data_IF_176869083376
#
_entry.id   IF_176869083376
#
_cell.length_a   1.000
_cell.length_b   1.000
_cell.length_c   1.000
_cell.angle_alpha   90.00
_cell.angle_beta   90.00
_cell.angle_gamma   90.00
#
_symmetry.space_group_name_H-M   'P 1'
#
loop_
_entity.id
_entity.type
_entity.pdbx_description
1 polymer ?
#
# COMPACT_ATOMS: atom_id res chain seq x y z
N UNK A 1 25.97 -31.88 -17.86
CA UNK A 1 24.63 -31.78 -17.18
C UNK A 1 23.72 -30.56 -17.48
N UNK A 2 22.02 -31.57 -17.62
CA UNK A 2 20.62 -30.72 -18.04
C UNK A 2 20.47 -29.84 -16.52
N UNK A 3 20.15 -28.43 -17.06
CA UNK A 3 19.69 -27.72 -16.14
C UNK A 3 18.80 -27.99 -15.35
N UNK A 4 18.43 -28.19 -13.99
CA UNK A 4 17.23 -29.02 -13.16
C UNK A 4 16.24 -27.78 -13.75
N UNK A 5 15.02 -28.79 -14.25
CA UNK A 5 14.14 -27.54 -14.49
C UNK A 5 13.42 -27.58 -13.24
N UNK A 6 13.14 -25.98 -13.25
CA UNK A 6 12.52 -24.98 -11.99
C UNK A 6 11.30 -25.93 -11.69
N UNK A 7 10.37 -26.08 -12.45
CA UNK A 7 9.31 -26.28 -12.75
C UNK A 7 9.11 -27.77 -11.36
N UNK A 8 10.39 -28.31 -10.84
CA UNK A 8 10.15 -29.35 -9.78
C UNK A 8 10.75 -28.77 -8.51
N UNK A 9 10.72 -27.63 -8.22
CA UNK A 9 10.77 -27.39 -7.04
C UNK A 9 9.94 -26.32 -6.23
N UNK A 10 9.11 -26.67 -5.58
CA UNK A 10 8.14 -26.02 -4.47
C UNK A 10 8.88 -25.29 -3.49
N UNK A 11 9.13 -23.98 -3.25
CA UNK A 11 9.79 -22.91 -2.79
C UNK A 11 8.34 -22.36 -1.77
N UNK A 12 9.02 -22.60 -0.56
CA UNK A 12 8.02 -21.94 0.14
C UNK A 12 8.89 -21.21 1.87
N UNK A 13 8.82 -19.81 1.55
CA UNK A 13 9.35 -18.82 1.87
C UNK A 13 8.49 -18.49 3.74
N UNK A 14 9.11 -19.07 4.31
CA UNK A 14 8.34 -18.83 6.08
C UNK A 14 8.48 -17.95 6.77
N UNK A 15 7.90 -17.16 7.46
CA UNK A 15 8.07 -16.35 8.19
C UNK A 15 7.88 -16.48 9.58
N UNK A 16 8.57 -16.68 10.81
CA UNK A 16 8.47 -16.69 11.83
C UNK A 16 8.38 -15.27 13.07
N UNK A 17 7.72 -14.70 13.26
CA UNK A 17 8.68 -13.73 14.50
C UNK A 17 9.55 -12.88 13.95
N UNK A 18 9.25 -12.28 12.76
CA UNK A 18 10.31 -11.47 12.24
C UNK A 18 12.17 -12.82 11.52
N UNK A 19 11.76 -14.07 11.76
CA UNK A 19 13.19 -14.33 11.24
C UNK A 19 12.83 -15.26 9.86
N UNK A 20 13.72 -15.12 8.79
CA UNK A 20 13.11 -15.93 7.71
C UNK A 20 13.85 -17.20 7.32
N UNK A 21 12.50 -18.53 7.06
CA UNK A 21 12.52 -19.26 6.87
C UNK A 21 12.78 -20.15 5.92
N UNK A 22 13.17 -21.46 4.80
CA UNK A 22 13.01 -21.71 3.47
C UNK A 22 12.63 -23.20 3.69
N UNK A 23 11.60 -23.24 2.94
CA UNK A 23 10.97 -24.93 2.71
C UNK A 23 11.28 -25.30 1.73
N UNK A 24 12.00 -26.16 0.85
CA UNK A 24 11.73 -26.45 -0.63
C UNK A 24 11.67 -27.79 -1.14
N UNK A 25 10.61 -28.11 -1.75
CA UNK A 25 10.07 -29.48 -1.82
C UNK A 25 10.98 -29.57 -3.33
N UNK A 26 11.87 -30.80 -3.46
CA UNK A 26 12.37 -31.19 -4.22
C UNK A 26 11.25 -32.41 -4.75
N UNK A 27 10.41 -32.50 -5.79
CA UNK A 27 9.49 -33.21 -6.31
C UNK A 27 10.15 -34.57 -6.98
N UNK A 28 10.98 -34.49 -7.39
CA UNK A 28 11.89 -35.54 -8.19
C UNK A 28 12.89 -36.32 -7.18
N UNK A 29 13.01 -35.72 -6.15
CA UNK A 29 14.38 -36.65 -5.46
C UNK A 29 13.01 -37.30 -4.07
N UNK A 30 11.81 -36.56 -3.67
CA UNK A 30 11.01 -36.46 -2.63
C UNK A 30 11.68 -36.52 -1.49
N UNK A 31 12.30 -35.29 -1.51
CA UNK A 31 13.26 -34.80 -0.50
C UNK A 31 12.54 -33.32 -0.18
N UNK A 32 12.62 -32.65 1.30
CA UNK A 32 11.75 -31.61 1.99
C UNK A 32 13.13 -31.13 2.33
N UNK A 33 13.65 -30.08 1.84
CA UNK A 33 14.37 -29.07 2.56
C UNK A 33 14.27 -28.17 3.66
N UNK A 34 14.79 -28.17 4.63
CA UNK A 34 14.31 -27.41 5.47
C UNK A 34 15.59 -26.31 6.07
N UNK A 35 15.63 -25.21 5.16
CA UNK A 35 16.37 -24.24 5.52
C UNK A 35 16.37 -22.91 6.72
N UNK A 36 17.46 -22.81 7.80
CA UNK A 36 16.93 -21.99 8.75
C UNK A 36 18.63 -21.44 8.99
N UNK A 37 19.41 -20.22 8.75
CA UNK A 37 20.51 -19.78 8.86
C UNK A 37 20.59 -19.78 10.39
N UNK A 38 19.49 -19.51 11.46
CA UNK A 38 20.06 -19.99 13.19
C UNK A 38 19.72 -21.00 13.34
N UNK A 39 19.58 -22.29 12.76
CA UNK A 39 19.87 -23.99 13.03
C UNK A 39 18.63 -24.24 13.88
N UNK A 40 17.31 -23.65 13.76
CA UNK A 40 16.09 -23.43 14.78
C UNK A 40 15.38 -23.80 13.55
N UNK A 41 15.03 -25.07 13.82
CA UNK A 41 13.59 -25.69 13.09
C UNK A 41 12.12 -25.67 13.82
N UNK A 42 10.95 -25.05 13.37
CA UNK A 42 9.82 -25.53 13.82
C UNK A 42 9.17 -26.39 13.13
N UNK A 43 9.31 -27.73 13.66
CA UNK A 43 8.63 -29.03 12.97
C UNK A 43 7.28 -28.85 13.27
N UNK A 44 6.78 -28.39 13.84
CA UNK A 44 5.40 -28.12 14.10
C UNK A 44 4.64 -27.40 12.61
N UNK A 45 5.37 -26.20 12.34
CA UNK A 45 4.57 -25.13 10.88
C UNK A 45 5.15 -26.11 9.78
N UNK A 46 6.54 -26.82 10.28
CA UNK A 46 6.84 -27.97 8.81
C UNK A 46 5.39 -29.04 8.02
N UNK A 47 5.64 -29.44 9.61
CA UNK A 47 4.28 -30.73 9.27
C UNK A 47 2.62 -29.89 8.67
N UNK A 48 2.76 -28.90 9.39
CA UNK A 48 1.01 -28.35 9.19
C UNK A 48 1.72 -27.62 7.48
N UNK A 49 2.45 -27.03 7.30
CA UNK A 49 2.36 -27.00 5.77
C UNK A 49 2.67 -27.94 5.11
N UNK A 50 3.06 -28.92 5.33
CA UNK A 50 3.64 -29.73 3.94
C UNK A 50 1.75 -30.98 3.97
N UNK A 51 1.23 -31.03 5.15
CA UNK A 51 -0.11 -31.42 5.09
C UNK A 51 -1.37 -30.27 4.35
N UNK A 52 -1.19 -28.94 4.32
CA UNK A 52 -1.68 -28.19 3.53
C UNK A 52 -1.42 -28.63 1.90
N UNK A 53 -0.10 -28.48 1.97
CA UNK A 53 0.50 -28.82 0.14
C UNK A 53 0.05 -30.43 -0.19
N UNK A 54 -0.19 -31.23 0.55
CA UNK A 54 -0.75 -32.24 0.30
C UNK A 54 -2.62 -32.40 0.03
N UNK A 55 -3.03 -31.89 1.15
CA UNK A 55 -4.45 -31.75 0.79
C UNK A 55 -4.76 -30.75 -0.44
N UNK A 56 -3.95 -29.66 -0.45
CA UNK A 56 -4.35 -29.09 -1.97
C UNK A 56 -4.22 -29.93 -2.76
N UNK A 57 -3.64 -31.53 -3.05
CA UNK A 57 -3.17 -32.03 -4.22
C UNK A 57 -2.06 -31.66 -5.12
N UNK A 58 -1.47 -30.88 -4.80
CA UNK A 58 -0.05 -30.26 -5.32
C UNK A 58 0.96 -31.34 -5.31
N UNK A 59 0.55 -31.99 -4.18
CA UNK A 59 1.76 -32.98 -3.77
C UNK A 59 1.35 -33.75 -3.18
N UNK A 60 0.82 -35.00 -3.60
CA UNK A 60 0.18 -36.09 -2.53
C UNK A 60 1.55 -36.77 -2.19
N UNK A 61 1.34 -37.26 -1.13
CA UNK A 61 2.07 -37.95 -0.35
C UNK A 61 4.06 -37.06 0.17
N UNK A 62 3.39 -36.06 -0.02
CA UNK A 62 4.64 -34.85 0.70
C UNK A 62 5.16 -35.19 2.44
N UNK A 63 4.15 -35.38 2.83
CA UNK A 63 4.24 -35.44 4.32
C UNK A 63 5.26 -36.56 4.95
N UNK A 64 5.49 -37.68 3.99
CA UNK A 64 6.04 -38.74 4.16
C UNK A 64 7.47 -39.12 3.72
N UNK A 65 7.59 -37.26 2.84
CA UNK A 65 8.92 -37.66 2.07
C UNK A 65 10.23 -37.16 3.25
N UNK A 66 11.75 -37.26 2.79
CA UNK A 66 12.72 -37.14 3.77
C UNK A 66 12.70 -35.86 3.99
N UNK A 67 12.98 -35.44 5.00
CA UNK A 67 13.53 -34.36 5.67
C UNK A 67 14.97 -33.90 5.80
N UNK A 68 15.55 -32.88 5.22
CA UNK A 68 17.15 -32.48 5.68
C UNK A 68 17.05 -31.12 6.03
N UNK A 69 17.63 -30.91 7.65
CA UNK A 69 17.46 -29.40 7.60
C UNK A 69 18.66 -28.30 7.30
N UNK A 70 19.70 -29.26 6.89
CA UNK A 70 20.90 -28.21 6.63
C UNK A 70 21.77 -27.68 7.51
N UNK A 71 22.07 -28.16 8.80
CA UNK A 71 22.55 -28.04 9.79
C UNK A 71 23.98 -27.81 9.83
N UNK A 72 24.62 -28.22 9.03
CA UNK A 72 25.87 -27.85 8.21
C UNK A 72 26.27 -26.48 7.52
N UNK A 73 25.31 -25.90 6.91
CA UNK A 73 25.30 -24.92 6.40
C UNK A 73 25.92 -23.16 7.46
N UNK A 74 26.25 -22.44 6.11
CA UNK A 74 26.66 -21.54 7.61
C UNK A 74 25.31 -20.53 8.12
N UNK A 75 25.89 -20.29 9.11
CA UNK A 75 24.73 -19.76 10.27
C UNK A 75 25.08 -18.39 10.39
N UNK A 76 24.12 -17.81 10.18
CA UNK A 76 24.27 -15.80 9.92
C UNK A 76 24.92 -15.44 11.00
N UNK A 77 25.52 -14.18 11.32
CA UNK A 77 25.97 -13.75 12.04
C UNK A 77 25.87 -12.74 12.77
N UNK A 78 24.78 -11.90 11.91
CA UNK A 78 23.80 -10.75 12.37
C UNK A 78 22.27 -10.69 12.42
N UNK A 79 21.19 -10.39 12.85
CA UNK A 79 19.94 -10.38 13.17
C UNK A 79 18.88 -10.15 11.97
N UNK A 80 19.68 -9.60 11.00
CA UNK A 80 18.95 -9.03 9.69
C UNK A 80 19.10 -10.06 8.05
N UNK A 81 19.63 -10.65 8.06
CA UNK A 81 20.43 -11.34 7.28
C UNK A 81 19.69 -12.50 6.69
N UNK A 82 18.88 -13.32 7.42
CA UNK A 82 17.50 -14.76 7.36
C UNK A 82 17.22 -14.22 5.91
N UNK A 83 17.23 -13.43 5.62
CA UNK A 83 16.09 -13.28 4.50
C UNK A 83 17.56 -13.85 2.92
N UNK A 84 18.26 -12.81 3.05
CA UNK A 84 19.50 -13.16 2.02
C UNK A 84 20.13 -14.45 2.49
N UNK A 85 20.08 -15.05 3.37
CA UNK A 85 20.77 -16.32 3.95
C UNK A 85 19.99 -17.50 2.91
N UNK A 86 18.24 -17.05 3.35
CA UNK A 86 17.72 -17.92 2.47
C UNK A 86 17.65 -18.21 0.84
N UNK A 87 17.81 -17.29 0.33
CA UNK A 87 18.05 -16.83 -0.99
C UNK A 87 19.41 -17.17 -1.51
N UNK A 88 20.69 -17.31 -0.66
CA UNK A 88 21.52 -17.62 -0.93
C UNK A 88 21.73 -19.70 -1.11
N UNK A 89 20.91 -19.94 -0.23
CA UNK A 89 20.58 -21.28 0.22
C UNK A 89 20.02 -21.64 -1.10
N UNK A 90 18.81 -20.74 -1.26
CA UNK A 90 17.95 -21.49 -2.34
C UNK A 90 18.60 -21.66 -3.96
N UNK A 91 19.59 -20.52 -4.36
CA UNK A 91 20.64 -20.00 -5.27
C UNK A 91 21.03 -21.45 -5.20
N UNK A 92 22.33 -21.48 -3.93
CA UNK A 92 22.98 -23.33 -4.07
C UNK A 92 22.55 -24.43 -4.09
N UNK A 93 21.38 -24.30 -3.89
CA UNK A 93 20.26 -26.07 -3.64
C UNK A 93 19.94 -25.61 -5.19
N UNK A 94 19.38 -24.64 -6.07
CA UNK A 94 18.97 -24.99 -7.19
C UNK A 94 19.88 -25.09 -8.63
N UNK A 95 21.35 -24.70 -7.84
CA UNK A 95 22.46 -24.50 -9.04
C UNK A 95 23.31 -25.89 -8.19
N UNK A 96 23.26 -27.00 -8.07
CA UNK A 96 23.56 -27.51 -7.21
C UNK A 96 24.89 -27.43 -6.97
N UNK A 97 25.29 -26.35 -6.63
CA UNK A 97 26.36 -25.83 -5.62
C UNK A 97 26.16 -26.12 -4.55
N UNK A 98 28.10 -25.99 -3.87
CA UNK A 98 28.12 -26.69 -2.14
C UNK A 98 27.73 -25.33 -1.65
N UNK A 99 27.25 -25.32 -0.41
CA UNK A 99 26.50 -24.78 0.70
C UNK A 99 27.75 -24.02 1.68
N UNK A 100 28.77 -23.64 0.79
CA UNK A 100 30.17 -22.35 0.78
C UNK A 100 29.81 -21.07 0.70
N UNK A 101 28.61 -20.51 1.43
CA UNK A 101 28.76 -18.97 1.48
C UNK A 101 28.62 -18.19 3.00
N UNK A 102 29.05 -16.86 2.98
CA UNK A 102 29.11 -16.05 4.19
C UNK A 102 28.48 -14.83 4.60
N UNK A 103 28.49 -14.22 5.50
CA UNK A 103 28.10 -13.15 5.31
C UNK A 103 28.41 -12.47 4.36
N UNK A 104 29.58 -12.43 3.99
CA UNK A 104 29.92 -11.29 2.83
C UNK A 104 29.26 -11.79 1.17
N UNK A 105 29.25 -12.98 1.23
CA UNK A 105 27.95 -13.33 0.02
C UNK A 105 26.26 -12.41 -0.01
N UNK A 106 25.87 -12.89 1.37
CA UNK A 106 24.89 -11.95 1.92
C UNK A 106 25.25 -10.85 1.88
N UNK A 107 26.16 -9.79 2.12
CA UNK A 107 25.99 -8.37 2.06
C UNK A 107 26.39 -8.27 0.39
N UNK A 108 26.77 -8.70 -0.52
CA UNK A 108 26.64 -8.79 -1.73
C UNK A 108 25.17 -8.56 -2.37
N UNK A 109 25.42 -10.22 -2.13
CA UNK A 109 23.48 -10.39 -2.61
C UNK A 109 22.52 -9.21 -2.16
N UNK A 110 22.46 -8.25 -0.94
CA UNK A 110 21.64 -7.27 -0.74
C UNK A 110 22.29 -5.98 -1.59
N UNK A 111 23.40 -5.92 -2.21
CA UNK A 111 23.85 -5.12 -2.72
C UNK A 111 23.02 -5.27 -4.50
N UNK A 112 23.24 -6.33 -4.11
CA UNK A 112 22.35 -6.69 -6.30
C UNK A 112 21.34 -6.75 -5.86
N UNK A 113 20.42 -7.46 -5.01
CA UNK A 113 19.20 -7.24 -4.92
C UNK A 113 18.76 -5.64 -4.72
N UNK A 114 18.99 -4.55 -3.85
CA UNK A 114 18.71 -3.59 -4.18
C UNK A 114 19.22 -3.01 -5.96
N UNK A 115 20.16 -3.11 -6.38
CA UNK A 115 20.02 -2.56 -7.67
C UNK A 115 19.42 -3.20 -8.78
N UNK A 116 18.74 -4.38 -8.54
CA UNK A 116 17.78 -5.15 -9.48
C UNK A 116 16.24 -4.39 -9.23
N UNK A 117 15.99 -4.31 -8.01
CA UNK A 117 15.01 -3.77 -7.39
C UNK A 117 15.30 -2.36 -7.81
N UNK A 118 16.19 -1.89 -7.85
CA UNK A 118 15.91 -0.03 -8.14
C UNK A 118 16.16 -0.21 -9.85
N UNK A 119 16.64 -1.12 -10.60
CA UNK A 119 16.52 -1.28 -12.37
C UNK A 119 15.21 -2.08 -12.60
N UNK A 120 14.21 -2.64 -11.72
CA UNK A 120 12.96 -3.10 -12.23
C UNK A 120 12.06 -1.64 -11.80
N UNK A 121 12.26 -1.06 -10.50
CA UNK A 121 11.35 0.12 -10.35
C UNK A 121 11.90 1.73 -11.12
N UNK A 122 13.16 1.69 -11.70
CA UNK A 122 13.54 2.78 -12.59
C UNK A 122 13.23 2.56 -13.91
N UNK A 123 12.31 2.90 -14.62
CA UNK A 123 11.90 2.77 -16.57
C UNK A 123 13.31 2.72 -16.53
N UNK A 124 13.91 1.96 -17.32
CA UNK A 124 15.36 1.54 -18.47
C UNK A 124 14.89 3.15 -19.96
N UNK A 125 15.16 4.25 -19.28
CA UNK A 125 14.76 5.30 -20.62
C UNK A 125 16.33 4.70 -21.02
N UNK A 126 16.01 4.46 -22.48
CA UNK A 126 17.32 4.06 -23.13
C UNK A 126 17.43 5.67 -23.57
N UNK A 127 19.05 5.66 -23.41
CA UNK A 127 19.57 7.44 -23.33
C UNK A 127 20.40 6.84 -24.83
N UNK A 128 19.26 7.40 -25.83
CA UNK A 128 19.12 7.70 -27.17
C UNK A 128 17.38 7.92 -27.81
N UNK A 129 17.14 8.72 -27.04
CA UNK A 129 16.15 9.66 -27.65
C UNK A 129 15.68 11.02 -27.44
N UNK A 130 16.13 11.73 -28.51
CA UNK A 130 15.57 13.34 -28.67
C UNK A 130 14.22 13.65 -27.60
N UNK A 131 14.29 14.81 -27.10
CA UNK A 131 12.78 14.97 -26.85
C UNK A 131 11.69 14.71 -27.53
N UNK A 132 11.05 13.64 -27.43
CA UNK A 132 9.71 13.84 -28.08
C UNK A 132 8.81 14.26 -27.26
N UNK A 133 8.60 15.63 -28.23
CA UNK A 133 6.88 16.38 -28.07
C UNK A 133 6.44 15.31 -28.28
N UNK A 134 5.71 15.06 -27.21
CA UNK A 134 4.57 14.67 -28.15
C UNK A 134 3.68 15.24 -28.84
N UNK A 135 4.40 14.60 -30.18
CA UNK A 135 3.24 14.96 -31.14
C UNK A 135 2.13 14.18 -31.05
N UNK A 136 0.63 14.81 -30.67
CA UNK A 136 -0.15 14.35 -30.58
C UNK A 136 -0.28 12.98 -31.72
N UNK A 137 -0.04 11.91 -31.73
CA UNK A 137 -0.81 11.08 -32.70
C UNK A 137 -2.61 11.53 -32.89
N UNK A 138 -2.75 11.50 -33.95
CA UNK A 138 -4.33 12.26 -34.31
C UNK A 138 -5.31 11.37 -34.03
N UNK A 139 -5.53 10.50 -33.21
CA UNK A 139 -6.53 10.03 -32.41
C UNK A 139 -6.78 11.17 -31.28
N UNK A 140 -8.15 11.67 -31.76
CA UNK A 140 -8.94 12.68 -30.78
C UNK A 140 -8.99 12.04 -29.77
N UNK A 141 -8.44 11.92 -28.46
CA UNK A 141 -8.45 11.35 -27.32
C UNK A 141 -10.29 11.59 -26.52
N UNK A 142 -10.90 10.88 -27.12
CA UNK A 142 -12.00 11.55 -26.73
C UNK A 142 -12.33 11.81 -24.89
N UNK A 143 -12.31 13.25 -24.82
CA UNK A 143 -12.59 13.41 -23.34
C UNK A 143 -13.90 12.80 -22.74
N UNK A 144 -13.23 12.19 -21.54
CA UNK A 144 -14.43 11.96 -20.51
C UNK A 144 -15.56 12.35 -19.86
N UNK A 145 -16.69 12.06 -20.11
CA UNK A 145 -18.03 12.57 -19.92
C UNK A 145 -17.65 14.13 -18.66
N UNK A 146 -16.72 13.32 -17.85
CA UNK A 146 -16.51 14.31 -16.08
C UNK A 146 -16.00 15.37 -16.95
N UNK A 147 -14.47 15.04 -17.63
CA UNK A 147 -13.64 16.13 -18.28
C UNK A 147 -14.79 17.58 -19.31
N UNK A 148 -15.64 16.59 -20.15
CA UNK A 148 -16.78 17.32 -21.30
C UNK A 148 -17.06 18.00 -20.59
N UNK A 149 -17.90 17.80 -19.59
CA UNK A 149 -18.87 18.31 -18.14
C UNK A 149 -17.92 19.87 -17.45
N UNK A 150 -16.82 19.62 -17.73
CA UNK A 150 -16.11 20.82 -16.50
C UNK A 150 -14.87 21.37 -17.66
N UNK A 151 -15.23 21.35 -18.40
CA UNK A 151 -13.68 21.95 -19.26
C UNK A 151 -13.95 23.41 -19.36
N UNK A 152 -14.97 23.56 -19.61
CA UNK A 152 -15.51 25.04 -20.48
C UNK A 152 -16.05 25.99 -19.09
N UNK A 153 -16.39 25.16 -18.23
CA UNK A 153 -16.72 26.33 -17.14
C UNK A 153 -16.01 26.03 -15.66
N UNK A 154 -14.79 25.21 -16.14
CA UNK A 154 -13.99 25.06 -15.33
C UNK A 154 -12.91 26.77 -15.30
N UNK A 155 -13.00 27.12 -16.99
CA UNK A 155 -12.02 28.44 -17.06
C UNK A 155 -12.36 29.87 -15.96
N UNK A 156 -14.29 29.68 -15.63
CA UNK A 156 -14.85 31.10 -14.67
C UNK A 156 -14.36 30.48 -12.73
N UNK A 157 -13.75 29.42 -12.48
CA UNK A 157 -13.70 29.09 -10.93
C UNK A 157 -12.30 29.94 -10.06
N UNK A 158 -12.06 30.64 -11.03
CA UNK A 158 -11.13 31.56 -10.65
C UNK A 158 -11.76 32.69 -10.11
N UNK A 159 -12.94 33.40 -10.55
CA UNK A 159 -14.27 34.09 -10.19
C UNK A 159 -14.37 34.16 -9.30
N UNK A 160 -14.34 35.63 -8.09
CA UNK A 160 -14.39 35.71 -6.59
C UNK A 160 -15.58 35.21 -6.14
N UNK A 161 -17.16 35.69 -7.69
CA UNK A 161 -18.60 35.32 -7.16
C UNK A 161 -18.32 33.43 -6.81
N UNK A 162 -17.87 32.64 -7.76
CA UNK A 162 -18.00 31.48 -7.79
C UNK A 162 -17.63 30.51 -6.16
N UNK A 163 -18.88 29.72 -6.09
CA UNK A 163 -18.63 29.18 -4.82
C UNK A 163 -18.15 27.75 -5.56
N UNK A 164 -16.59 27.44 -4.89
CA UNK A 164 -16.21 26.32 -5.05
C UNK A 164 -16.14 25.18 -4.21
N UNK A 165 -16.96 25.85 -3.35
CA UNK A 165 -17.57 24.23 -2.08
C UNK A 165 -18.93 23.51 -3.48
N UNK A 166 -19.68 24.21 -3.65
CA UNK A 166 -20.38 23.93 -4.81
C UNK A 166 -19.72 23.20 -5.79
N UNK A 167 -18.72 23.66 -6.24
CA UNK A 167 -17.98 23.00 -7.97
C UNK A 167 -17.45 21.44 -7.44
N UNK A 168 -16.83 21.50 -6.23
CA UNK A 168 -16.30 20.22 -5.42
C UNK A 168 -17.31 19.42 -5.06
N UNK A 169 -18.12 19.69 -4.91
CA UNK A 169 -20.01 18.62 -4.48
C UNK A 169 -20.00 18.11 -5.68
N UNK A 170 -20.07 18.88 -7.09
CA UNK A 170 -20.94 18.52 -8.24
C UNK A 170 -19.09 17.96 -8.80
N UNK A 171 -18.16 17.95 -8.79
CA UNK A 171 -17.15 17.27 -9.15
C UNK A 171 -17.48 15.94 -8.44
N UNK A 172 -17.89 15.72 -7.17
CA UNK A 172 -17.87 14.49 -6.53
C UNK A 172 -18.72 13.59 -6.83
N UNK A 173 -20.13 14.19 -7.34
CA UNK A 173 -21.32 13.57 -7.45
C UNK A 173 -20.96 13.05 -9.60
N UNK A 174 -20.36 14.08 -9.47
CA UNK A 174 -20.55 13.49 -11.48
C UNK A 174 -19.00 12.36 -11.49
N UNK A 175 -18.20 12.25 -10.33
CA UNK A 175 -16.86 11.24 -10.65
C UNK A 175 -17.98 9.98 -9.81
N UNK A 176 -18.45 10.15 -9.21
CA UNK A 176 -19.25 8.77 -8.32
C UNK A 176 -20.46 8.07 -9.31
N UNK A 177 -21.60 8.95 -9.90
CA UNK A 177 -22.34 8.63 -10.57
C UNK A 177 -21.43 8.18 -12.32
N UNK A 178 -20.45 8.51 -12.85
CA UNK A 178 -20.14 8.26 -14.02
C UNK A 178 -19.22 6.73 -13.81
N UNK A 179 -19.18 6.12 -12.48
CA UNK A 179 -18.78 5.23 -12.01
C UNK A 179 -19.60 4.48 -11.75
N UNK A 180 -21.19 4.54 -11.60
CA UNK A 180 -22.31 3.93 -11.38
C UNK A 180 -22.77 3.50 -12.37
N UNK A 181 -22.25 4.95 -13.34
CA UNK A 181 -23.25 3.68 -14.69
C UNK A 181 -23.10 2.89 -15.35
N UNK A 182 -23.62 1.77 -15.59
CA UNK A 182 -23.25 0.24 -16.41
C UNK A 182 -22.83 0.64 -17.96
N UNK A 183 -21.26 0.70 -17.97
CA UNK A 183 -20.63 0.73 -19.11
C UNK A 183 -21.67 -0.83 -19.82
N UNK A 184 -22.23 -0.10 -21.43
CA UNK A 184 -22.72 -1.04 -22.01
C UNK A 184 -22.40 -2.59 -22.14
N UNK A 185 -23.18 -3.29 -22.86
CA UNK A 185 -23.62 -4.88 -22.11
C UNK A 185 -22.42 -5.48 -23.32
N UNK A 186 -21.46 -6.35 -22.66
CA UNK A 186 -21.23 -7.99 -22.77
C UNK A 186 -21.16 -8.57 -21.68
N UNK A 187 -21.91 -9.18 -21.10
CA UNK A 187 -21.99 -10.60 -20.52
C UNK A 187 -23.08 -10.54 -19.94
N UNK A 188 -24.25 -11.32 -20.68
CA UNK A 188 -25.09 -11.99 -19.74
C UNK A 188 -25.09 -13.01 -18.71
N UNK A 189 -25.85 -12.73 -17.44
CA UNK A 189 -25.51 -13.21 -16.31
C UNK A 189 -27.11 -12.50 -15.40
N UNK A 190 -28.00 -13.11 -16.03
CA UNK A 190 -29.36 -13.79 -15.01
C UNK A 190 -29.69 -12.78 -14.02
N UNK A 191 -30.80 -11.63 -14.11
CA UNK A 191 -31.03 -10.92 -12.65
C UNK A 191 -32.23 -11.82 -12.40
N UNK A 192 -32.22 -12.09 -10.80
CA UNK A 192 -33.15 -12.56 -10.64
C UNK A 192 -34.05 -11.18 -10.17
N UNK A 193 -35.19 -11.20 -10.21
CA UNK A 193 -35.82 -10.66 -9.69
C UNK A 193 -36.68 -9.93 -8.48
N UNK A 194 -35.80 -9.61 -7.66
CA UNK A 194 -37.03 -9.47 -6.11
C UNK A 194 -38.39 -8.24 -6.21
N UNK A 195 -38.89 -9.19 -5.58
CA UNK A 195 -40.73 -8.61 -5.51
C UNK A 195 -40.64 -7.23 -4.52
N UNK A 196 -41.02 -6.29 -4.90
CA UNK A 196 -40.98 -4.85 -4.22
C UNK A 196 -42.03 -5.19 -2.88
N UNK A 197 -42.07 -4.45 -1.81
CA UNK A 197 -43.41 -4.12 -0.91
C UNK A 197 -42.47 -3.15 0.16
N UNK A 198 -43.16 -1.76 0.18
CA UNK A 198 -42.96 -1.12 1.18
C UNK A 198 -43.50 -1.52 3.03
N UNK A 199 -42.99 -0.73 3.72
CA UNK A 199 -43.40 -1.03 4.86
C UNK A 199 -42.47 -0.27 5.56
N UNK A 200 -42.68 0.54 6.62
CA UNK A 200 -41.80 0.94 7.50
C UNK A 200 -41.19 0.48 8.90
N UNK A 201 -40.20 0.18 8.61
CA UNK A 201 -39.34 -0.59 9.49
C UNK A 201 -38.45 -0.12 10.70
N UNK A 202 -38.63 -0.22 11.75
CA UNK A 202 -38.03 -0.23 12.99
C UNK A 202 -36.74 -0.20 12.66
N UNK A 203 -35.58 0.35 13.56
CA UNK A 203 -34.36 -0.06 13.90
C UNK A 203 -33.74 -1.12 14.67
N UNK A 204 -33.49 -2.28 13.48
CA UNK A 204 -33.01 -3.13 13.93
C UNK A 204 -31.96 -3.40 15.15
N UNK A 205 -32.06 -3.67 16.13
CA UNK A 205 -31.10 -3.61 17.04
C UNK A 205 -30.20 -5.14 16.78
N UNK A 206 -29.02 -4.70 16.29
CA UNK A 206 -28.44 -5.85 15.86
C UNK A 206 -27.91 -6.28 17.01
N UNK A 207 -28.43 -7.79 17.97
CA UNK A 207 -27.91 -8.56 19.03
C UNK A 207 -27.38 -9.57 18.23
N UNK A 208 -26.05 -9.30 18.70
CA UNK A 208 -24.71 -10.00 18.45
C UNK A 208 -24.85 -11.18 18.67
N UNK A 209 -25.95 -12.49 18.43
CA UNK A 209 -25.44 -13.91 18.39
C UNK A 209 -25.12 -14.61 17.44
N UNK A 210 -23.75 -14.90 17.88
CA UNK A 210 -22.99 -15.27 16.90
C UNK A 210 -23.77 -16.58 16.20
N UNK A 211 -24.49 -17.06 15.52
CA UNK A 211 -24.63 -17.95 14.40
C UNK A 211 -23.26 -17.99 12.87
N UNK A 212 -22.84 -19.07 13.37
CA UNK A 212 -21.80 -19.39 12.27
C UNK A 212 -22.59 -19.10 10.63
N UNK A 213 -21.92 -18.08 10.35
CA UNK A 213 -22.63 -17.75 9.24
C UNK A 213 -22.80 -19.43 7.52
N UNK A 214 -23.70 -19.54 7.37
CA UNK A 214 -23.74 -20.64 6.47
C UNK A 214 -22.58 -21.10 5.29
N UNK A 215 -22.29 -19.69 4.70
CA UNK A 215 -21.10 -20.18 3.83
C UNK A 215 -20.01 -21.20 4.30
N UNK A 216 -19.35 -20.65 5.80
CA UNK A 216 -18.73 -21.62 6.56
C UNK A 216 -18.74 -23.02 6.23
N UNK A 217 -19.74 -23.85 6.09
CA UNK A 217 -20.04 -25.00 6.10
C UNK A 217 -19.75 -25.93 4.47
N UNK A 218 -18.90 -24.83 3.92
CA UNK A 218 -18.75 -25.01 1.95
C UNK A 218 -17.23 -24.58 1.89
N UNK A 219 -16.45 -25.59 1.40
CA UNK A 219 -14.93 -25.28 0.87
C UNK A 219 -14.79 -24.55 -0.04
N UNK A 220 -15.67 -24.42 -1.01
CA UNK A 220 -16.18 -23.46 -2.08
C UNK A 220 -16.41 -22.06 -1.75
N UNK A 221 -17.27 -22.04 -1.02
CA UNK A 221 -17.99 -21.07 -0.29
C UNK A 221 -16.74 -19.77 0.77
N UNK A 222 -15.95 -20.58 1.13
CA UNK A 222 -15.24 -20.35 1.62
C UNK A 222 -13.89 -19.77 1.20
N UNK A 223 -13.53 -20.51 -0.03
CA UNK A 223 -12.32 -20.07 -0.86
C UNK A 223 -12.96 -18.86 -1.79
N UNK A 224 -14.46 -18.35 -2.34
CA UNK A 224 -15.12 -17.38 -2.92
C UNK A 224 -14.82 -16.58 -1.93
N UNK A 225 -15.14 -16.24 -0.83
CA UNK A 225 -14.88 -15.04 0.34
C UNK A 225 -13.95 -14.76 0.88
N UNK A 226 -13.07 -16.02 0.37
CA UNK A 226 -11.30 -15.77 0.86
C UNK A 226 -10.78 -14.62 -0.16
N UNK A 227 -11.21 -15.22 -1.99
CA UNK A 227 -10.45 -14.40 -2.92
C UNK A 227 -11.21 -12.70 -2.96
N UNK A 228 -12.31 -12.74 -2.53
CA UNK A 228 -13.07 -11.89 -2.50
C UNK A 228 -12.82 -10.68 -1.41
N UNK A 229 -12.67 -11.23 -0.56
CA UNK A 229 -12.17 -10.23 0.87
C UNK A 229 -11.42 -10.91 1.86
N UNK A 230 -10.13 -12.16 1.77
CA UNK A 230 -9.17 -12.55 2.57
C UNK A 230 -8.91 -12.32 3.63
N UNK A 231 -9.06 -10.55 4.50
CA UNK A 231 -8.74 -10.21 5.77
C UNK A 231 -10.07 -10.69 6.33
N UNK A 232 -11.44 -10.67 5.61
CA UNK A 232 -12.82 -10.45 6.39
C UNK A 232 -13.20 -11.66 6.90
N UNK A 233 -12.53 -13.04 5.57
CA UNK A 233 -12.65 -14.16 5.70
C UNK A 233 -12.17 -15.17 6.77
N UNK A 234 -10.91 -14.73 6.85
CA UNK A 234 -10.12 -15.17 7.74
C UNK A 234 -10.45 -14.97 9.17
N UNK A 235 -10.67 -13.73 9.58
CA UNK A 235 -11.42 -13.09 10.85
C UNK A 235 -12.61 -14.14 11.24
N UNK A 236 -13.33 -13.91 10.05
CA UNK A 236 -15.40 -14.77 10.47
C UNK A 236 -14.86 -16.43 10.88
N UNK A 237 -13.31 -16.78 9.94
CA UNK A 237 -13.28 -18.14 10.15
C UNK A 237 -12.51 -18.57 11.49
N UNK A 238 -11.61 -17.65 11.90
CA UNK A 238 -10.89 -17.23 12.95
C UNK A 238 -11.84 -17.06 14.23
N UNK A 239 -13.13 -17.08 14.22
CA UNK A 239 -14.04 -16.12 15.44
C UNK A 239 -13.46 -15.08 16.06
N UNK A 240 -13.06 -14.59 15.60
CA UNK A 240 -12.41 -13.01 16.11
C UNK A 240 -13.69 -12.15 16.37
N UNK A 241 -13.95 -11.76 17.60
CA UNK A 241 -14.60 -10.77 17.51
C UNK A 241 -14.33 -9.63 16.99
N UNK A 242 -14.81 -8.67 15.68
CA UNK A 242 -14.61 -7.79 15.57
C UNK A 242 -14.46 -6.82 16.90
N UNK A 243 -13.66 -6.76 17.13
CA UNK A 243 -13.15 -5.89 18.82
C UNK A 243 -12.89 -4.54 17.83
N UNK A 244 -14.00 -4.08 17.23
CA UNK A 244 -13.74 -2.45 16.96
C UNK A 244 -14.09 -2.30 18.83
N UNK A 245 -13.06 -1.23 19.18
CA UNK A 245 -12.82 -1.09 20.70
C UNK A 245 -14.19 -0.45 21.02
N UNK A 246 -14.30 0.05 22.22
CA UNK A 246 -15.48 0.65 23.08
C UNK A 246 -15.17 1.80 23.04
N UNK A 247 -14.62 2.80 22.86
CA UNK A 247 -14.18 3.99 22.89
C UNK A 247 -14.88 4.87 22.27
N UNK A 248 -15.49 5.77 22.82
CA UNK A 248 -15.79 6.86 22.05
C UNK A 248 -15.66 7.50 20.89
N UNK A 249 -15.81 8.47 20.22
CA UNK A 249 -15.11 9.42 19.66
C UNK A 249 -14.99 10.37 19.83
N UNK A 250 -15.70 11.25 21.15
CA UNK A 250 -14.64 11.92 22.36
C UNK A 250 -13.64 11.13 22.91
N UNK A 251 -13.31 10.21 23.68
CA UNK A 251 -12.30 9.59 23.88
C UNK A 251 -11.11 9.65 23.45
N UNK A 252 -11.39 9.12 21.93
CA UNK A 252 -10.68 9.26 20.94
C UNK A 252 -9.81 10.49 20.46
N UNK A 253 -10.43 11.62 20.49
CA UNK A 253 -10.62 12.70 19.96
C UNK A 253 -9.24 13.13 21.42
N UNK A 254 -10.01 13.53 22.54
CA UNK A 254 -9.59 14.28 24.22
C UNK A 254 -8.12 13.44 24.17
N UNK A 255 -7.58 12.57 23.79
CA UNK A 255 -6.67 11.12 24.40
C UNK A 255 -5.31 12.10 22.96
N UNK A 256 -5.80 11.82 21.86
CA UNK A 256 -4.66 11.86 20.80
C UNK A 256 -4.55 13.37 20.95
N UNK A 257 -5.57 14.32 21.07
CA UNK A 257 -5.37 15.77 20.73
C UNK A 257 -4.71 16.47 22.24
N UNK A 258 -4.50 15.50 23.22
CA UNK A 258 -3.91 16.33 24.46
C UNK A 258 -2.52 15.69 24.67
N UNK A 259 -1.99 14.88 23.29
CA UNK A 259 -0.72 14.12 23.41
C UNK A 259 0.13 15.20 22.42
N UNK A 260 -0.33 16.35 22.02
CA UNK A 260 0.38 16.96 21.43
C UNK A 260 0.96 18.18 22.63
N UNK A 261 2.08 18.57 23.00
CA UNK A 261 2.62 19.44 23.95
C UNK A 261 2.74 21.01 22.70
N UNK A 262 1.79 21.99 22.94
CA UNK A 262 1.49 22.88 21.95
C UNK A 262 2.74 23.50 21.90
N UNK A 263 3.89 23.13 20.83
CA UNK A 263 5.12 23.38 20.27
C UNK A 263 4.88 25.00 19.77
N UNK A 264 4.58 25.79 20.37
CA UNK A 264 3.66 27.36 19.87
C UNK A 264 4.93 28.23 19.47
N UNK A 265 6.45 27.74 19.73
CA UNK A 265 7.68 28.42 19.55
C UNK A 265 9.05 27.49 19.38
N UNK A 266 9.35 27.60 18.65
CA UNK A 266 11.13 26.95 18.28
C UNK A 266 11.93 27.79 19.95
N UNK A 267 12.64 26.83 20.47
CA UNK A 267 13.64 27.04 21.61
C UNK A 267 14.55 28.18 20.47
N UNK A 268 14.62 29.69 21.24
CA UNK A 268 15.47 30.46 20.82
C UNK A 268 16.89 29.64 20.19
N UNK A 269 17.66 29.53 21.33
CA UNK A 269 18.80 28.46 20.68
C UNK A 269 19.08 27.59 19.09
N UNK A 270 17.51 27.16 19.27
CA UNK A 270 17.89 26.37 17.75
C UNK A 270 17.98 27.05 16.38
N UNK A 271 16.70 28.50 17.13
CA UNK A 271 16.75 29.75 15.61
C UNK A 271 18.21 29.94 15.03
N UNK A 272 18.82 30.19 16.31
CA UNK A 272 20.28 30.71 16.01
C UNK A 272 21.17 29.50 15.29
N UNK A 273 20.97 28.23 15.22
CA UNK A 273 21.57 27.10 14.22
C UNK A 273 20.97 26.83 13.28
N UNK A 274 19.75 27.25 12.97
CA UNK A 274 19.05 27.40 11.31
C UNK A 274 20.12 28.13 10.16
N UNK A 275 20.30 27.48 9.29
CA UNK A 275 20.49 28.46 8.19
C UNK A 275 19.90 29.38 7.93
N UNK A 276 20.01 30.64 7.40
CA UNK A 276 19.41 31.55 7.19
C UNK A 276 18.18 31.61 5.93
N UNK A 277 16.86 31.70 6.00
CA UNK A 277 15.60 31.44 5.35
C UNK A 277 16.03 31.47 3.59
N UNK A 278 16.04 30.20 2.83
CA UNK A 278 16.35 30.39 1.63
C UNK A 278 15.51 31.61 0.84
N UNK A 279 15.88 32.41 -0.15
CA UNK A 279 15.24 33.07 -0.80
C UNK A 279 14.55 33.00 -1.89
N UNK A 280 14.82 31.98 -2.57
CA UNK A 280 14.29 31.16 -3.65
C UNK A 280 12.78 30.43 -3.44
N UNK A 281 11.60 30.61 -3.52
CA UNK A 281 10.48 29.71 -3.17
C UNK A 281 9.88 29.82 -4.24
N UNK A 282 10.78 30.41 -5.44
CA UNK A 282 10.13 29.83 -7.22
C UNK A 282 9.31 28.57 -7.39
N UNK A 283 10.03 27.39 -7.24
CA UNK A 283 9.78 25.84 -7.43
C UNK A 283 8.18 26.22 -6.34
N UNK A 284 8.18 26.33 -5.21
CA UNK A 284 6.77 26.17 -4.29
C UNK A 284 5.83 27.02 -5.01
N UNK A 285 5.96 28.23 -5.22
CA UNK A 285 4.99 29.12 -6.06
C UNK A 285 4.63 28.49 -7.15
N UNK A 286 5.24 28.44 -7.94
CA UNK A 286 5.37 27.71 -9.57
C UNK A 286 3.53 27.39 -9.78
N UNK A 287 3.12 27.69 -11.10
CA UNK A 287 1.58 27.13 -11.48
C UNK A 287 1.79 25.98 -11.30
N UNK A 288 0.90 24.92 -10.78
CA UNK A 288 0.96 23.56 -10.82
C UNK A 288 0.53 22.99 -12.48
N UNK A 289 1.65 22.13 -12.94
CA UNK A 289 1.68 21.09 -14.32
C UNK A 289 0.29 20.11 -14.09
N UNK A 290 -0.58 19.94 -15.49
CA UNK A 290 -0.97 18.41 -15.53
C UNK A 290 0.26 17.20 -15.11
N UNK A 291 1.25 17.57 -15.87
CA UNK A 291 2.09 16.30 -15.65
C UNK A 291 3.02 16.04 -14.09
N UNK A 292 2.55 16.94 -13.26
CA UNK A 292 2.98 17.03 -11.85
C UNK A 292 1.65 16.47 -10.98
N UNK A 293 0.64 16.78 -11.00
CA UNK A 293 -0.42 16.27 -10.53
C UNK A 293 -1.14 14.80 -11.01
N UNK A 294 -0.98 14.57 -12.34
CA UNK A 294 -0.77 13.29 -13.31
C UNK A 294 -0.44 12.33 -12.57
N UNK A 295 1.23 12.38 -12.62
CA UNK A 295 2.40 11.26 -11.93
C UNK A 295 1.83 10.83 -10.47
N UNK A 296 1.93 12.04 -9.64
CA UNK A 296 1.24 12.07 -8.24
C UNK A 296 -0.01 11.16 -8.69
N UNK A 297 -1.36 11.66 -8.65
CA UNK A 297 -2.41 10.45 -9.08
C UNK A 297 -2.48 9.32 -9.70
N UNK A 298 -1.19 8.99 -10.31
CA UNK A 298 -0.76 7.38 -11.41
C UNK A 298 0.13 6.86 -9.91
N UNK A 299 0.69 7.25 -9.09
CA UNK A 299 1.68 6.37 -7.95
C UNK A 299 0.53 6.64 -6.94
N UNK A 300 -0.52 7.19 -6.77
CA UNK A 300 -1.08 6.84 -5.09
C UNK A 300 -1.73 5.37 -5.51
N UNK A 301 -1.65 4.68 -4.22
CA UNK A 301 -2.74 3.19 -4.10
C UNK A 301 -3.53 3.30 -3.96
N UNK A 302 -4.73 2.36 -4.15
CA UNK A 302 -5.86 2.56 -3.80
C UNK A 302 -6.22 1.70 -2.84
N UNK A 303 -6.55 3.08 -1.82
CA UNK A 303 -6.55 2.79 -0.26
C UNK A 303 -8.16 2.78 -0.05
N UNK A 304 -8.57 2.71 0.61
CA UNK A 304 -10.11 3.01 0.98
C UNK A 304 -10.19 4.65 1.24
N UNK A 305 -11.35 4.83 0.52
CA UNK A 305 -12.14 6.05 0.32
C UNK A 305 -12.16 7.01 1.80
N UNK A 306 -11.95 8.50 1.70
CA UNK A 306 -12.56 9.36 2.65
C UNK A 306 -14.03 9.43 2.41
N UNK A 307 -14.47 10.36 3.12
CA UNK A 307 -15.58 10.69 3.61
C UNK A 307 -16.55 11.36 2.48
N UNK A 308 -15.81 11.32 0.84
CA UNK A 308 -16.40 11.89 -0.31
C UNK A 308 -16.56 10.40 -0.89
N UNK A 309 -16.52 9.92 -0.43
CA UNK A 309 -16.49 8.12 -1.63
C UNK A 309 -15.75 7.51 -2.44
N UNK A 310 -14.84 8.87 -2.90
CA UNK A 310 -14.52 8.02 -4.45
C UNK A 310 -12.74 7.81 -4.10
N UNK A 311 -12.38 6.59 -4.79
CA UNK A 311 -11.12 5.61 -4.45
C UNK A 311 -10.52 6.68 -5.70
N UNK A 312 -9.24 6.07 -6.01
CA UNK A 312 -7.49 6.33 -7.00
C UNK A 312 -8.06 6.21 -8.25
N UNK A 313 -9.27 4.98 -8.26
CA UNK A 313 -9.55 4.05 -9.95
C UNK A 313 -10.55 5.35 -10.30
N UNK A 314 -11.56 5.74 -9.21
CA UNK A 314 -12.42 6.72 -9.62
C UNK A 314 -12.04 7.80 -10.44
N UNK A 315 -11.08 8.17 -9.91
CA UNK A 315 -10.55 9.49 -10.00
C UNK A 315 -9.63 9.68 -11.27
N UNK A 316 -8.89 8.57 -12.22
CA UNK A 316 -7.98 8.11 -12.38
C UNK A 316 -9.24 7.85 -13.93
N UNK A 317 -10.40 6.98 -13.82
CA UNK A 317 -11.12 7.03 -14.84
C UNK A 317 -11.49 8.05 -15.17
N UNK A 318 -12.20 8.88 -14.36
CA UNK A 318 -12.52 10.28 -14.45
C UNK A 318 -11.97 11.80 -15.01
N UNK A 319 -10.65 11.58 -14.71
CA UNK A 319 -9.56 12.55 -15.24
C UNK A 319 -7.99 11.91 -15.32
N UNK A 320 -8.36 11.15 -16.37
CA UNK A 320 -6.93 10.22 -16.87
C UNK A 320 -5.85 11.23 -17.50
N UNK A 321 -5.74 12.60 -17.66
CA UNK A 321 -4.54 13.23 -17.84
C UNK A 321 -4.72 14.41 -16.70
N UNK A 322 -5.14 14.41 -15.32
CA UNK A 322 -5.68 15.14 -14.58
C UNK A 322 -5.76 16.69 -14.80
N UNK A 323 -6.46 16.99 -15.66
CA UNK A 323 -6.64 18.23 -16.44
C UNK A 323 -7.55 19.26 -15.81
N UNK A 324 -8.94 18.45 -15.81
CA UNK A 324 -9.90 19.30 -14.31
C UNK A 324 -9.74 19.61 -13.21
N UNK A 325 -8.86 18.39 -12.58
CA UNK A 325 -7.86 18.13 -11.35
C UNK A 325 -6.86 19.12 -10.92
N UNK A 326 -6.30 19.61 -12.17
CA UNK A 326 -5.18 20.74 -12.10
C UNK A 326 -5.85 22.03 -11.91
N UNK A 327 -6.92 22.09 -12.31
CA UNK A 327 -7.62 23.03 -12.97
C UNK A 327 -8.03 23.47 -11.46
N UNK A 328 -8.62 23.00 -10.74
CA UNK A 328 -9.33 22.88 -9.68
C UNK A 328 -8.50 23.00 -8.64
N UNK A 329 -7.16 22.20 -8.53
CA UNK A 329 -6.24 22.62 -7.33
C UNK A 329 -5.65 23.72 -7.58
N UNK A 330 -5.38 24.35 -8.56
CA UNK A 330 -5.05 26.12 -8.96
C UNK A 330 -5.73 26.92 -8.41
N UNK A 331 -7.46 26.77 -8.20
CA UNK A 331 -8.04 27.52 -7.75
C UNK A 331 -8.42 27.43 -6.46
N UNK A 332 -7.96 26.30 -5.46
CA UNK A 332 -7.89 26.32 -4.18
C UNK A 332 -6.08 26.40 -3.87
N UNK A 333 -5.15 26.20 -4.42
CA UNK A 333 -4.17 27.26 -3.35
C UNK A 333 -4.25 28.50 -4.11
N UNK A 334 -4.87 29.30 -5.19
CA UNK A 334 -4.81 30.74 -5.60
C UNK A 334 -6.11 31.49 -4.54
N UNK A 335 -6.68 30.97 -3.78
CA UNK A 335 -7.67 31.22 -2.72
C UNK A 335 -7.75 30.97 -1.85
N UNK A 336 -6.43 29.96 -1.39
CA UNK A 336 -6.38 29.59 -0.25
C UNK A 336 -7.29 29.02 0.49
N UNK A 337 -8.09 28.21 0.15
CA UNK A 337 -9.20 27.16 0.21
C UNK A 337 -8.85 25.98 0.16
N UNK A 338 -9.79 25.17 0.66
CA UNK A 338 -9.89 23.82 0.54
C UNK A 338 -11.15 23.17 0.94
N UNK A 339 -11.86 22.54 0.20
CA UNK A 339 -13.49 21.65 0.26
C UNK A 339 -13.32 21.33 1.88
N UNK A 340 -14.59 21.87 2.65
CA UNK A 340 -14.81 21.34 3.89
C UNK A 340 -14.77 19.66 3.71
N UNK A 341 -14.50 18.76 3.06
CA UNK A 341 -14.66 17.29 3.91
C UNK A 341 -13.27 16.77 3.60
N UNK A 342 -11.96 18.16 3.16
CA UNK A 342 -10.59 17.52 3.35
C UNK A 342 -10.39 18.21 4.78
N UNK A 343 -11.41 18.89 5.32
CA UNK A 343 -11.43 19.42 7.00
C UNK A 343 -12.10 18.02 8.06
N UNK A 344 -12.44 17.42 7.32
CA UNK A 344 -12.66 16.13 7.88
C UNK A 344 -12.14 15.30 7.16
N UNK A 345 -11.68 14.24 8.43
CA UNK A 345 -11.30 12.61 8.40
C UNK A 345 -12.16 11.78 9.21
N UNK A 346 -12.08 10.55 8.39
CA UNK A 346 -12.95 8.99 9.20
C UNK A 346 -11.78 8.51 9.70
N UNK A 347 -11.83 8.64 11.13
CA UNK A 347 -10.37 7.85 11.60
C UNK A 347 -11.35 6.36 12.18
N UNK A 348 -10.20 5.75 11.70
CA UNK A 348 -10.22 4.40 11.93
C UNK A 348 -9.10 3.77 12.97
N UNK A 349 -9.35 3.30 14.18
CA UNK A 349 -8.38 2.73 15.24
C UNK A 349 -7.57 0.93 14.30
N UNK A 350 -6.53 1.21 14.28
CA UNK A 350 -5.80 0.05 14.36
C UNK A 350 -5.13 -0.38 15.98
N UNK A 351 -5.50 -1.71 16.19
CA UNK A 351 -4.53 -1.79 17.05
C UNK A 351 -3.32 -2.54 16.80
N UNK A 352 -2.51 -2.21 17.50
CA UNK A 352 -0.87 -2.33 17.45
C UNK A 352 -0.50 -3.53 18.39
N UNK A 353 -0.69 -3.50 19.89
CA UNK A 353 -0.01 -4.32 20.68
C UNK A 353 -0.54 -3.78 22.16
N UNK A 354 0.07 -4.88 23.19
CA UNK A 354 -0.75 -4.66 24.71
C UNK A 354 -2.02 -4.73 25.02
N UNK A 355 -2.38 -3.96 26.33
CA UNK A 355 -4.07 -3.73 26.40
C UNK A 355 -4.84 -3.62 25.36
N UNK A 356 -6.03 -3.97 25.22
CA UNK A 356 -6.51 -4.01 23.78
C UNK A 356 -7.69 -2.39 24.70
N UNK A 357 -8.03 -2.55 25.92
CA UNK A 357 -9.04 -1.37 26.74
C UNK A 357 -8.17 -0.06 26.97
N UNK A 358 -6.95 0.08 27.09
CA UNK A 358 -6.01 1.22 26.58
C UNK A 358 -5.66 1.36 25.50
N UNK A 359 -6.66 2.82 25.18
CA UNK A 359 -6.43 3.43 23.43
C UNK A 359 -4.82 3.83 23.12
N UNK A 360 -4.32 4.20 24.07
CA UNK A 360 -2.34 4.62 23.63
C UNK A 360 -2.22 3.09 22.69
N UNK A 361 -2.62 1.95 23.02
CA UNK A 361 -2.10 0.93 22.08
C UNK A 361 -3.04 0.43 21.03
N UNK A 362 -3.70 1.42 20.86
CA UNK A 362 -4.05 1.53 19.42
C UNK A 362 -3.36 2.98 18.18
N UNK A 363 -3.50 2.63 16.95
CA UNK A 363 -3.33 3.74 16.25
C UNK A 363 -4.30 4.49 15.93
N UNK A 364 -4.56 5.62 15.83
CA UNK A 364 -5.17 6.60 14.67
C UNK A 364 -4.38 6.26 13.39
N UNK A 365 -5.99 5.94 12.49
CA UNK A 365 -5.50 6.15 10.64
C UNK A 365 -6.50 7.38 10.45
N UNK A 366 -6.46 8.47 9.65
CA UNK A 366 -7.10 9.07 8.93
C UNK A 366 -7.25 8.97 8.05
N UNK A 367 -8.75 8.11 7.31
CA UNK A 367 -8.88 8.35 5.89
C UNK A 367 -9.33 9.52 4.95
N UNK A 368 -8.37 10.16 4.16
CA UNK A 368 -8.34 11.19 3.90
C UNK A 368 -9.16 11.55 2.44
N UNK A 369 -9.87 12.29 2.16
CA UNK A 369 -10.22 11.83 0.62
C UNK A 369 -9.41 12.29 -0.32
N UNK A 370 -9.38 11.04 -1.64
CA UNK A 370 -8.44 11.24 -2.64
C UNK A 370 -7.58 12.10 -2.99
N UNK A 371 -9.04 13.28 -3.36
CA UNK A 371 -8.53 14.58 -4.04
C UNK A 371 -7.15 15.25 -3.19
N UNK A 372 -7.74 15.33 -1.58
CA UNK A 372 -6.58 15.89 -0.86
C UNK A 372 -5.41 14.68 -1.14
N UNK A 373 -5.20 14.00 -0.67
CA UNK A 373 -3.88 13.30 -0.64
C UNK A 373 -3.10 13.07 -2.23
N UNK A 374 -3.70 13.25 -3.23
CA UNK A 374 -3.17 14.31 -4.55
C UNK A 374 -2.62 15.09 -4.59
N UNK A 375 -2.99 16.18 -4.01
CA UNK A 375 -2.33 17.46 -3.70
C UNK A 375 -1.37 17.41 -2.51
N UNK A 376 -1.91 17.38 -1.63
CA UNK A 376 -0.80 16.79 -0.24
C UNK A 376 0.70 15.94 -0.79
N UNK A 377 0.44 15.57 -1.76
CA UNK A 377 1.60 14.09 -2.43
C UNK A 377 2.31 15.24 -3.20
N UNK A 378 1.79 16.30 -4.24
CA UNK A 378 2.54 17.30 -5.01
C UNK A 378 3.24 18.19 -4.20
N UNK A 379 2.13 18.69 -3.52
CA UNK A 379 3.08 19.92 -2.39
C UNK A 379 4.12 19.37 -1.32
N UNK A 380 4.16 17.78 -0.95
CA UNK A 380 5.51 17.42 -0.33
C UNK A 380 6.62 17.10 -1.05
N UNK A 381 5.91 16.87 -2.21
CA UNK A 381 7.44 16.43 -3.70
C UNK A 381 7.94 17.80 -3.78
N UNK A 382 7.18 18.75 -3.81
CA UNK A 382 8.03 20.42 -3.94
C UNK A 382 8.72 20.57 -2.40
N UNK A 383 7.80 20.66 -1.65
CA UNK A 383 8.74 21.16 -0.45
C UNK A 383 10.09 20.24 -0.42
N UNK A 384 9.81 18.62 -0.93
CA UNK A 384 11.23 17.92 -0.21
C UNK A 384 12.04 18.09 -1.41
N UNK A 385 11.92 18.70 -2.97
CA UNK A 385 12.71 19.26 -3.28
C UNK A 385 13.83 20.26 -3.44
N UNK A 386 12.68 21.07 -2.82
CA UNK A 386 13.28 22.41 -2.64
C UNK A 386 13.83 22.40 -1.19
N UNK A 387 13.75 21.82 -0.19
CA UNK A 387 14.35 22.00 1.08
C UNK A 387 15.53 20.82 1.11
N UNK A 388 15.74 20.29 -0.43
CA UNK A 388 17.19 19.32 -1.18
C UNK A 388 17.84 20.42 -1.22
N UNK A 389 17.49 21.02 -2.07
CA UNK A 389 18.26 22.15 -3.26
C UNK A 389 18.76 23.60 -2.69
N UNK A 390 17.92 23.42 -1.29
CA UNK A 390 18.82 24.52 -0.27
C UNK A 390 19.24 24.08 0.56
N UNK A 391 19.73 22.32 0.68
CA UNK A 391 20.23 21.82 1.74
C UNK A 391 19.79 22.03 3.41
N UNK A 392 18.17 22.00 3.64
CA UNK A 392 18.15 21.97 4.98
C UNK A 392 17.50 20.68 5.43
N UNK A 393 17.49 19.73 4.81
CA UNK A 393 17.54 18.25 4.62
C UNK A 393 18.78 17.78 4.86
N UNK A 394 19.16 16.94 6.42
CA UNK A 394 20.96 16.57 6.37
C UNK A 394 20.29 14.95 5.52
N UNK A 395 20.97 14.64 4.10
CA UNK A 395 21.11 13.17 3.88
C UNK A 395 21.50 12.37 4.65
N UNK A 396 22.54 12.97 5.34
CA UNK A 396 23.79 11.88 6.53
C UNK A 396 23.15 11.69 7.06
N UNK A 397 21.81 12.27 8.07
CA UNK A 397 21.06 11.97 9.66
C UNK A 397 19.82 12.11 9.36
N UNK A 398 19.04 12.69 8.39
CA UNK A 398 17.78 12.14 8.13
C UNK A 398 17.37 11.04 7.27
N UNK A 399 17.06 10.21 7.77
CA UNK A 399 16.94 8.82 6.72
C UNK A 399 15.06 8.69 7.12
N UNK A 400 14.74 8.65 7.65
CA UNK A 400 12.87 8.57 8.19
C UNK A 400 12.52 9.92 6.93
N UNK A 401 11.24 8.85 5.94
CA UNK A 401 10.69 9.95 4.91
C UNK A 401 11.23 10.41 3.82
N UNK A 402 12.64 9.88 4.04
CA UNK A 402 13.62 10.48 2.35
C UNK A 402 13.12 8.85 1.69
N UNK A 403 13.38 9.13 0.45
CA UNK A 403 13.43 8.33 -0.76
C UNK A 403 14.94 7.16 -0.66
N UNK A 404 15.33 6.63 0.64
CA UNK A 404 16.38 5.97 0.98
C UNK A 404 16.52 4.93 1.57
N UNK A 405 17.20 3.77 1.66
CA UNK A 405 16.31 2.41 1.75
C UNK A 405 16.16 2.19 3.38
N UNK A 406 14.82 1.67 4.13
CA UNK A 406 14.38 1.98 5.53
C UNK A 406 15.24 1.74 6.41
N UNK A 407 14.61 1.83 7.67
CA UNK A 407 15.07 1.86 9.03
C UNK A 407 16.44 0.98 9.45
N UNK A 408 16.24 -0.43 8.51
CA UNK A 408 16.91 -1.67 8.89
C UNK A 408 18.73 -1.11 8.89
N UNK A 409 18.85 -0.16 7.79
CA UNK A 409 20.44 -0.32 7.34
C UNK A 409 21.53 0.27 8.59
N UNK A 410 20.26 0.78 9.12
CA UNK A 410 21.26 1.79 10.26
C UNK A 410 20.96 1.49 12.23
N UNK A 411 20.32 0.28 11.89
CA UNK A 411 20.73 0.14 13.92
C UNK A 411 22.08 -1.44 13.58
N UNK A 412 23.17 -1.10 12.70
CA UNK A 412 24.52 -2.11 12.62
C UNK A 412 25.76 -0.58 12.51
N UNK A 413 25.41 0.20 12.76
CA UNK A 413 26.48 1.17 14.15
C UNK A 413 27.05 1.26 15.01
#
# INVERSE_FOLDING_TARGET
MSPHDASMFLVIPVNLRNHWQMIVLNVTEHIVHYYCSLHQHDFVVLSSLLSLVELSGKHIGCTSWRVETHDGAPMQTNAFDCGPFACLFLKHLLHAIDMNFSDRESAALRTDLKFMIDAVASPVVPATANPKTFKPDGSTTQLTQFQQKFLDVSATWQSPDVDLQAVYDEMVESIVTGHNEPSSPKASRLQRKSPGKGGKGQVRQRSAATQNPAWLNSASAVQKAYNSAPARTVNAILRRPNACPSFTATQVANHYFNLRPAVTSLAPEVVDILPPPATDHSMLVAELSESEVWEKMQKAPNSAPGADRINIRMLRAADPGALILTRFYRCCLMKKWVPLQWKQSVCKLLYKDGDKERLANWRPIALEPVLQRVISAVVASRMTSWARANGLISLEAQKGFQPADGSSEYLSN
#
